data_IF_700905158064
#
_entry.id   IF_700905158064
#
_cell.length_a   1.000
_cell.length_b   1.000
_cell.length_c   1.000
_cell.angle_alpha   90.00
_cell.angle_beta   90.00
_cell.angle_gamma   90.00
#
_symmetry.space_group_name_H-M   'P 1'
#
loop_
_entity.id
_entity.type
_entity.pdbx_description
1 polymer ?
#
# COMPACT_ATOMS: atom_id res chain seq x y z
N UNK A 1 18.55 -7.97 -29.38
CA UNK A 1 18.14 -8.89 -28.63
C UNK A 1 18.14 -8.62 -27.12
N UNK A 2 17.37 -8.44 -26.01
CA UNK A 2 17.80 -8.69 -25.13
C UNK A 2 17.05 -9.90 -24.50
N UNK A 3 17.74 -11.50 -24.58
CA UNK A 3 16.70 -12.27 -23.80
C UNK A 3 16.58 -12.27 -22.33
N UNK A 4 15.75 -11.74 -21.70
CA UNK A 4 15.44 -12.01 -20.53
C UNK A 4 15.32 -13.27 -19.99
N UNK A 5 15.90 -14.04 -19.74
CA UNK A 5 15.87 -15.27 -18.72
C UNK A 5 14.97 -14.96 -18.08
N UNK A 6 13.54 -15.86 -18.03
CA UNK A 6 12.86 -15.33 -16.81
C UNK A 6 13.23 -15.84 -15.51
N UNK A 7 12.41 -14.99 -14.62
CA UNK A 7 12.55 -15.95 -13.19
C UNK A 7 13.41 -17.11 -12.98
N UNK A 8 14.18 -17.31 -12.74
CA UNK A 8 14.67 -19.20 -12.11
C UNK A 8 13.76 -19.21 -10.99
N UNK A 9 13.86 -20.83 -11.40
CA UNK A 9 12.70 -21.50 -9.65
C UNK A 9 13.12 -21.03 -8.66
N UNK A 10 14.96 -21.07 -8.63
CA UNK A 10 15.81 -20.70 -7.27
C UNK A 10 15.29 -19.32 -6.98
N UNK A 11 15.18 -18.07 -7.89
CA UNK A 11 14.91 -16.74 -7.52
C UNK A 11 13.75 -16.63 -7.04
N UNK A 12 12.75 -17.27 -7.51
CA UNK A 12 11.00 -17.26 -7.03
C UNK A 12 11.16 -18.38 -5.44
N UNK A 13 12.18 -19.00 -5.67
CA UNK A 13 12.07 -20.24 -4.00
C UNK A 13 12.23 -19.33 -3.01
N UNK A 14 13.48 -18.49 -3.22
CA UNK A 14 14.50 -17.46 -2.39
C UNK A 14 13.37 -16.33 -1.98
N UNK A 15 12.83 -15.77 -2.97
CA UNK A 15 11.71 -14.64 -2.69
C UNK A 15 10.86 -14.98 -1.96
N UNK A 16 10.07 -15.70 -2.27
CA UNK A 16 8.86 -16.71 -1.01
C UNK A 16 9.30 -17.50 -0.03
N UNK A 17 10.76 -17.60 0.12
CA UNK A 17 11.23 -18.04 1.76
C UNK A 17 11.53 -16.63 2.38
N UNK A 18 12.27 -15.14 2.02
CA UNK A 18 12.27 -14.19 2.32
C UNK A 18 10.56 -13.30 2.68
N UNK A 19 9.69 -13.66 1.70
CA UNK A 19 8.96 -13.72 2.27
C UNK A 19 7.36 -13.77 3.83
N UNK A 20 7.90 -15.62 3.60
CA UNK A 20 7.34 -16.27 4.86
C UNK A 20 8.05 -15.66 5.92
N UNK A 21 9.57 -15.87 6.02
CA UNK A 21 10.62 -15.19 7.13
C UNK A 21 10.00 -14.07 7.43
N UNK A 22 9.65 -13.28 6.66
CA UNK A 22 9.37 -11.44 7.03
C UNK A 22 7.54 -11.72 7.64
N UNK A 23 7.18 -12.89 7.46
CA UNK A 23 5.68 -12.83 7.50
C UNK A 23 6.04 -13.42 9.31
N UNK A 24 6.68 -14.47 9.28
CA UNK A 24 6.68 -15.20 10.50
C UNK A 24 7.56 -14.71 11.82
N UNK A 25 8.72 -13.67 11.48
CA UNK A 25 9.11 -13.42 12.65
C UNK A 25 8.55 -12.01 12.80
N UNK A 26 7.52 -11.31 12.03
CA UNK A 26 6.88 -10.45 12.05
C UNK A 26 5.98 -10.16 13.38
N UNK A 27 6.79 -10.25 14.69
CA UNK A 27 5.72 -10.12 15.95
C UNK A 27 5.13 -8.74 16.00
N UNK A 28 5.12 -8.05 15.22
CA UNK A 28 5.25 -6.36 15.14
C UNK A 28 6.65 -6.44 14.87
N UNK A 29 7.87 -6.63 15.38
CA UNK A 29 9.05 -6.68 14.91
C UNK A 29 9.62 -5.30 13.83
N UNK A 30 9.10 -5.78 12.69
CA UNK A 30 9.37 -5.28 11.06
C UNK A 30 8.74 -3.91 11.60
N UNK A 31 7.67 -3.40 11.68
CA UNK A 31 6.81 -2.35 11.82
C UNK A 31 8.22 -1.43 12.51
N UNK A 32 8.50 -2.22 13.75
CA UNK A 32 9.33 -0.89 14.76
C UNK A 32 10.66 -0.81 13.96
N UNK A 33 11.10 -1.79 13.46
CA UNK A 33 12.65 -1.88 12.51
C UNK A 33 12.33 -0.33 11.37
N UNK A 34 11.68 -0.59 10.60
CA UNK A 34 11.03 0.36 9.54
C UNK A 34 10.73 1.97 9.71
N UNK A 35 9.79 1.52 10.99
CA UNK A 35 8.73 2.91 11.15
C UNK A 35 9.66 3.00 12.95
N UNK A 36 10.67 3.51 12.95
CA UNK A 36 11.02 3.49 14.80
C UNK A 36 9.81 4.99 15.61
N UNK A 37 9.40 4.50 16.45
CA UNK A 37 8.36 5.14 16.98
C UNK A 37 7.49 6.01 15.93
N UNK A 38 6.80 5.04 15.40
CA UNK A 38 5.91 5.17 14.52
C UNK A 38 4.48 6.45 14.80
N UNK A 39 4.11 6.27 16.47
CA UNK A 39 2.68 7.03 16.85
C UNK A 39 3.19 8.06 17.15
N UNK A 40 4.74 8.29 17.43
CA UNK A 40 5.09 10.40 17.25
C UNK A 40 5.48 10.95 16.63
N UNK A 41 5.31 9.81 15.44
CA UNK A 41 5.71 10.37 13.56
C UNK A 41 4.53 10.43 12.85
N UNK A 42 3.48 9.92 13.36
CA UNK A 42 2.44 9.28 12.87
C UNK A 42 2.06 10.75 11.44
N UNK A 43 1.92 12.04 12.12
CA UNK A 43 1.28 13.19 11.66
C UNK A 43 2.47 13.83 10.76
N UNK A 44 3.53 13.20 10.73
CA UNK A 44 4.54 14.24 10.26
C UNK A 44 4.85 13.29 8.54
N UNK A 45 4.84 14.27 7.74
CA UNK A 45 4.65 13.60 6.12
C UNK A 45 6.18 13.33 5.37
N UNK A 46 7.16 14.08 6.22
CA UNK A 46 8.26 13.66 5.65
C UNK A 46 9.08 12.55 6.42
N UNK A 47 8.43 12.46 7.45
CA UNK A 47 8.90 10.72 8.04
C UNK A 47 8.56 9.58 7.33
N UNK A 48 7.86 9.19 6.39
CA UNK A 48 7.40 8.16 5.87
C UNK A 48 8.55 8.50 4.52
N UNK A 49 9.12 9.31 4.00
CA UNK A 49 10.16 9.23 3.02
C UNK A 49 11.06 8.53 3.13
N UNK A 50 11.00 8.04 1.78
CA UNK A 50 12.60 6.80 1.61
C UNK A 50 12.09 5.71 2.40
N UNK A 51 11.10 5.58 3.70
CA UNK A 51 11.15 4.25 4.12
C UNK A 51 9.40 3.21 3.40
N UNK A 52 9.45 2.93 2.48
CA UNK A 52 8.89 1.91 1.94
C UNK A 52 8.66 0.86 1.63
N UNK A 53 7.91 -0.11 2.16
CA UNK A 53 8.24 -1.59 2.37
C UNK A 53 7.54 -2.24 0.95
N UNK A 54 8.62 -3.16 0.41
CA UNK A 54 8.00 -3.17 -1.25
C UNK A 54 7.89 -4.79 -0.94
N UNK A 55 6.96 -5.62 -1.37
CA UNK A 55 6.62 -6.51 -1.25
C UNK A 55 6.64 -7.41 -2.42
N UNK A 56 7.48 -9.06 -2.70
CA UNK A 56 7.51 -9.38 -4.07
C UNK A 56 6.01 -9.99 -4.47
N UNK A 57 4.67 -9.89 -3.94
CA UNK A 57 3.24 -10.14 -3.56
C UNK A 57 2.62 -9.10 -3.09
N UNK A 58 1.02 -8.73 -4.08
CA UNK A 58 0.15 -8.35 -3.13
C UNK A 58 -0.02 -8.30 -1.93
N UNK A 59 -0.43 -10.03 -1.93
CA UNK A 59 -0.90 -10.70 -0.65
C UNK A 59 -0.29 -10.26 0.37
N UNK A 60 1.35 -9.95 0.33
CA UNK A 60 2.24 -9.75 1.62
C UNK A 60 2.16 -8.43 1.76
N UNK A 61 1.90 -7.28 1.04
CA UNK A 61 1.83 -6.07 1.10
C UNK A 61 0.91 -5.76 2.19
N UNK A 62 -0.46 -6.69 1.68
CA UNK A 62 -2.11 -6.28 2.33
C UNK A 62 -1.47 -6.51 3.86
N UNK A 63 -0.82 -8.06 3.96
CA UNK A 63 -0.63 -8.23 5.51
C UNK A 63 0.42 -7.63 6.41
N UNK A 64 1.22 -7.14 5.75
CA UNK A 64 1.75 -5.76 5.94
C UNK A 64 1.06 -4.56 6.60
N UNK A 65 0.25 -4.18 5.46
CA UNK A 65 -0.78 -2.89 5.75
C UNK A 65 -1.74 -3.37 7.25
N UNK A 66 -2.27 -4.45 6.95
CA UNK A 66 -3.02 -4.98 7.84
C UNK A 66 -2.11 -4.75 9.39
N UNK A 67 -0.95 -5.27 9.45
CA UNK A 67 -0.75 -5.41 10.26
C UNK A 67 0.30 -4.00 11.38
N UNK A 68 0.54 -2.96 9.89
CA UNK A 68 0.68 -1.16 10.75
C UNK A 68 -0.54 -0.96 11.05
N UNK A 69 -1.47 -1.07 10.67
CA UNK A 69 -2.84 -0.60 10.72
C UNK A 69 -3.38 -0.96 12.07
N UNK A 70 -3.14 -2.04 12.60
CA UNK A 70 -3.18 -3.09 14.07
C UNK A 70 -2.56 -2.44 15.24
N UNK A 71 -1.35 -1.63 14.17
CA UNK A 71 -0.52 -0.88 15.18
C UNK A 71 -0.84 0.79 15.70
N UNK A 72 -1.90 1.10 14.48
CA UNK A 72 -2.58 2.62 15.10
C UNK A 72 -3.73 2.52 15.97
N UNK A 73 -3.81 2.95 17.05
CA UNK A 73 -4.66 3.71 17.80
C UNK A 73 -5.72 3.97 17.48
N UNK A 74 -6.25 4.15 16.20
CA UNK A 74 -7.28 5.17 15.40
C UNK A 74 -8.49 4.61 15.39
N UNK A 75 -9.75 5.54 14.67
CA UNK A 75 -10.88 4.72 14.23
C UNK A 75 -10.99 4.30 13.14
N UNK A 76 -11.08 2.81 12.85
CA UNK A 76 -10.64 1.96 11.56
C UNK A 76 -11.84 3.04 10.54
N UNK A 77 -11.19 2.94 9.47
CA UNK A 77 -12.54 3.57 8.03
C UNK A 77 -12.29 2.94 6.97
N UNK A 78 -13.26 2.29 6.49
CA UNK A 78 -12.80 1.55 5.27
C UNK A 78 -13.94 2.41 4.24
N UNK A 79 -12.77 2.27 3.28
CA UNK A 79 -12.91 3.28 2.04
C UNK A 79 -13.50 2.31 0.67
N UNK A 80 -14.52 2.33 0.16
CA UNK A 80 -15.00 1.31 -0.82
C UNK A 80 -13.82 1.83 -2.21
N UNK A 81 -13.36 0.89 -3.56
CA UNK A 81 -12.81 1.54 -4.31
C UNK A 81 -14.27 1.91 -5.25
N UNK A 82 -13.51 3.10 -6.09
CA UNK A 82 -14.77 3.71 -7.16
C UNK A 82 -13.75 3.43 -8.49
N UNK A 83 -14.37 2.16 -9.44
CA UNK A 83 -13.63 1.77 -10.41
C UNK A 83 -14.05 2.85 -11.75
N UNK A 84 -15.52 3.72 -11.70
CA UNK A 84 -15.94 4.49 -12.02
C UNK A 84 -15.33 6.14 -12.13
N UNK A 85 -14.36 6.66 -13.10
CA UNK A 85 -14.11 7.98 -13.40
C UNK A 85 -15.38 8.76 -13.66
N UNK A 86 -16.01 9.75 -11.80
CA UNK A 86 -17.10 10.61 -12.61
C UNK A 86 -16.72 12.03 -13.00
N UNK A 87 -16.41 11.62 -14.11
CA UNK A 87 -16.25 12.94 -15.32
C UNK A 87 -17.32 13.60 -15.68
N UNK A 88 -17.07 15.19 -14.54
CA UNK A 88 -18.30 15.49 -14.97
C UNK A 88 -17.92 16.10 -16.03
N UNK A 89 -18.17 16.66 -17.33
CA UNK A 89 -17.87 17.31 -18.70
C UNK A 89 -17.24 18.53 -18.15
N UNK A 90 -15.94 18.47 -17.87
CA UNK A 90 -15.24 20.15 -17.96
C UNK A 90 -13.98 19.48 -18.45
N UNK A 91 -13.45 20.20 -19.63
CA UNK A 91 -12.67 20.48 -20.19
C UNK A 91 -11.23 19.68 -20.10
N UNK A 92 -11.39 18.66 -20.82
CA UNK A 92 -10.04 17.23 -20.98
C UNK A 92 -9.31 17.64 -21.82
N UNK A 93 -8.23 18.87 -20.83
CA UNK A 93 -6.59 19.28 -21.37
C UNK A 93 -5.85 19.24 -20.35
N UNK A 94 -6.27 19.68 -19.21
CA UNK A 94 -5.32 20.16 -17.76
C UNK A 94 -4.83 18.40 -16.40
N UNK A 95 -5.73 17.84 -16.57
CA UNK A 95 -6.25 17.21 -15.26
C UNK A 95 -5.65 15.61 -15.34
N UNK A 96 -4.33 15.44 -16.32
CA UNK A 96 -3.84 14.01 -15.93
C UNK A 96 -2.91 14.26 -15.01
N UNK A 97 -2.37 15.59 -14.57
CA UNK A 97 -2.02 15.62 -13.67
C UNK A 97 -2.83 15.12 -11.74
N UNK A 98 -3.84 14.89 -12.26
CA UNK A 98 -4.78 14.83 -10.49
C UNK A 98 -5.83 13.78 -10.57
N UNK A 99 -5.11 12.30 -10.33
CA UNK A 99 -5.77 11.99 -9.85
C UNK A 99 -5.96 11.84 -8.23
N UNK A 100 -6.60 13.04 -8.08
CA UNK A 100 -7.02 13.20 -6.74
C UNK A 100 -7.61 12.08 -5.91
N UNK A 101 -6.84 12.08 -4.45
CA UNK A 101 -7.35 10.73 -4.03
C UNK A 101 -8.77 10.94 -3.45
N UNK A 102 -9.82 11.41 -4.14
CA UNK A 102 -11.47 11.96 -4.21
C UNK A 102 -12.03 10.56 -4.89
N UNK A 103 -10.78 9.55 -4.79
CA UNK A 103 -12.30 8.50 -5.45
C UNK A 103 -12.42 7.27 -4.43
N UNK A 104 -12.24 7.70 -3.12
CA UNK A 104 -12.49 6.74 -2.08
C UNK A 104 -13.84 7.34 -1.64
N UNK A 105 -15.09 6.56 -1.91
CA UNK A 105 -16.47 6.76 -1.44
C UNK A 105 -16.55 6.32 -0.04
N UNK A 106 -17.04 7.49 1.06
CA UNK A 106 -18.02 7.05 2.11
C UNK A 106 -18.84 6.90 1.75
N UNK A 107 -19.58 5.72 2.22
CA UNK A 107 -20.71 5.37 2.33
C UNK A 107 -21.87 5.88 1.34
N UNK A 108 -23.21 5.12 0.58
CA UNK A 108 -24.49 5.29 0.44
C UNK A 108 -24.84 6.64 -0.03
N UNK A 109 -24.96 7.31 -1.17
CA UNK A 109 -25.66 8.51 -1.52
C UNK A 109 -25.51 7.84 -2.98
N UNK A 110 -26.46 6.86 -3.49
CA UNK A 110 -27.10 6.24 -4.32
C UNK A 110 -26.56 7.38 -5.76
N UNK A 111 -25.70 7.36 -6.78
CA UNK A 111 -25.42 7.39 -8.01
C UNK A 111 -26.61 7.39 -8.96
N UNK A 112 -27.40 8.66 -8.79
CA UNK A 112 -28.83 8.70 -9.56
C UNK A 112 -28.63 8.77 -10.84
#
# INVERSE_FOLDING_TARGET
>A
MRLTVGPTDKAVDDVIKFSKWLLDIGDGLMVEFVYPNLLANINQPSYFKHRSILGPTLEMVNEVNTLIMDCLEGDQKIYLSCDSLCVEERNMESDLDMITPNVLRHDYTKCS
#
